data_IF_929801468002
#
_entry.id   IF_929801468002
#
_cell.length_a   1.000
_cell.length_b   1.000
_cell.length_c   1.000
_cell.angle_alpha   90.00
_cell.angle_beta   90.00
_cell.angle_gamma   90.00
#
_symmetry.space_group_name_H-M   'P 1'
#
loop_
_entity.id
_entity.type
_entity.pdbx_description
1 polymer ?
#
# COMPACT_ATOMS: atom_id res chain seq x y z
N UNK A 1 31.47 7.08 -31.48
CA UNK A 1 30.49 6.81 -31.16
C UNK A 1 29.72 5.67 -30.01
N UNK A 2 28.93 6.42 -28.61
CA UNK A 2 28.39 4.91 -27.91
C UNK A 2 29.47 4.34 -27.50
N UNK A 3 29.19 4.17 -25.59
CA UNK A 3 28.14 4.05 -25.17
C UNK A 3 28.89 4.46 -23.96
N UNK A 4 28.44 5.26 -22.92
CA UNK A 4 28.22 4.56 -21.39
C UNK A 4 26.72 6.01 -20.44
N UNK A 5 25.59 5.55 -21.29
CA UNK A 5 24.36 5.88 -20.01
C UNK A 5 23.77 4.70 -19.66
N UNK A 6 23.85 4.36 -18.33
CA UNK A 6 23.20 3.85 -17.23
C UNK A 6 23.62 3.68 -15.90
N UNK A 7 24.21 4.84 -15.59
CA UNK A 7 24.41 4.82 -13.96
C UNK A 7 23.09 5.54 -13.20
N UNK A 8 22.26 4.64 -13.21
CA UNK A 8 21.27 5.07 -12.11
C UNK A 8 20.81 3.89 -11.85
N UNK A 9 21.18 2.91 -10.81
CA UNK A 9 21.09 2.20 -9.59
C UNK A 9 20.92 2.66 -8.73
N UNK A 10 19.49 2.75 -8.39
CA UNK A 10 19.15 3.39 -6.83
C UNK A 10 19.70 2.48 -5.64
N UNK A 11 20.67 3.24 -5.01
CA UNK A 11 21.30 2.28 -4.10
C UNK A 11 20.38 2.31 -2.68
N UNK A 12 19.10 1.52 -2.87
CA UNK A 12 17.84 1.31 -1.48
C UNK A 12 19.32 -0.17 -0.59
N UNK A 13 19.83 1.05 0.68
CA UNK A 13 20.47 0.70 1.45
C UNK A 13 19.84 -0.15 2.45
N UNK A 14 19.97 -1.62 2.21
CA UNK A 14 19.32 -2.60 2.87
C UNK A 14 19.44 -2.31 4.49
N UNK A 15 18.27 -2.01 4.95
CA UNK A 15 18.20 -1.47 6.48
C UNK A 15 18.65 -3.54 6.70
N UNK A 16 19.76 -3.32 7.81
CA UNK A 16 19.49 -4.22 9.05
C UNK A 16 19.04 -3.87 9.90
N UNK A 17 17.83 -4.94 10.04
CA UNK A 17 16.88 -4.87 11.50
C UNK A 17 17.05 -5.55 12.56
N UNK A 18 18.27 -5.11 13.75
CA UNK A 18 18.41 -6.09 14.92
C UNK A 18 17.23 -5.66 15.58
N UNK A 19 16.15 -6.82 16.28
CA UNK A 19 15.23 -6.87 17.24
C UNK A 19 15.64 -7.50 18.36
N UNK A 20 16.07 -6.67 19.23
CA UNK A 20 16.05 -6.95 20.63
C UNK A 20 15.18 -6.58 21.56
N UNK A 21 14.85 -7.77 22.05
CA UNK A 21 13.16 -7.92 23.27
C UNK A 21 14.02 -6.73 24.06
N UNK A 22 13.21 -5.86 24.18
CA UNK A 22 13.51 -4.73 25.73
C UNK A 22 12.09 -5.59 26.77
N UNK A 23 12.85 -6.15 27.75
CA UNK A 23 12.00 -6.86 29.09
C UNK A 23 11.77 -5.47 30.06
N UNK A 24 10.61 -4.58 29.99
CA UNK A 24 10.43 -3.36 30.51
C UNK A 24 10.09 -4.32 31.76
N UNK A 25 10.98 -3.60 32.86
CA UNK A 25 10.25 -4.32 34.14
C UNK A 25 9.38 -2.94 34.93
N UNK A 26 7.95 -2.49 34.75
CA UNK A 26 7.85 -1.77 35.60
C UNK A 26 6.82 -1.95 36.20
N UNK A 27 7.04 -1.75 38.24
CA UNK A 27 6.72 -2.42 39.45
C UNK A 27 5.68 -1.13 39.86
N UNK A 28 4.50 -1.27 39.52
CA UNK A 28 3.91 -0.04 40.40
C UNK A 28 2.73 -0.10 40.27
N UNK A 29 1.71 -0.92 41.58
CA UNK A 29 0.36 -1.34 41.84
C UNK A 29 -0.81 0.03 41.21
N UNK A 30 -1.28 -0.66 39.97
CA UNK A 30 -3.19 -0.36 40.67
C UNK A 30 -3.71 -1.61 39.78
N UNK A 31 -4.79 -2.21 40.30
CA UNK A 31 -5.26 -3.21 39.68
C UNK A 31 -6.57 -2.69 38.45
N UNK A 32 -6.59 -2.44 37.43
CA UNK A 32 -7.02 -2.63 36.30
C UNK A 32 -6.62 -2.78 35.12
N UNK A 33 -5.24 -2.37 34.92
CA UNK A 33 -4.49 -2.53 33.27
C UNK A 33 -3.62 -3.53 33.44
N UNK A 34 -3.91 -4.48 34.59
CA UNK A 34 -2.80 -5.83 34.39
C UNK A 34 -3.30 -6.76 33.10
N UNK A 35 -4.59 -6.54 32.89
CA UNK A 35 -5.12 -7.70 31.28
C UNK A 35 -4.42 -6.90 30.26
N UNK A 36 -4.64 -5.08 30.21
CA UNK A 36 -4.33 -4.35 29.09
C UNK A 36 -2.65 -5.10 28.70
N UNK A 37 -1.71 -4.41 29.74
CA UNK A 37 -0.73 -4.30 29.46
C UNK A 37 -0.23 -5.80 29.60
N UNK A 38 -1.03 -6.88 29.86
CA UNK A 38 -0.53 -8.25 29.39
C UNK A 38 -0.97 -8.92 27.88
N UNK A 39 -2.02 -8.18 27.16
CA UNK A 39 -2.32 -8.70 25.99
C UNK A 39 -1.17 -7.23 25.27
N UNK A 40 -1.00 -6.08 25.73
CA UNK A 40 0.05 -5.29 24.94
C UNK A 40 1.17 -6.20 24.78
N UNK A 41 1.79 -6.81 25.60
CA UNK A 41 3.14 -7.25 25.86
C UNK A 41 2.92 -8.49 24.32
N UNK A 42 2.26 -9.34 25.26
CA UNK A 42 1.59 -10.68 24.41
C UNK A 42 1.86 -10.12 22.40
N UNK A 43 1.33 -9.39 22.48
CA UNK A 43 0.91 -8.73 20.78
C UNK A 43 2.53 -8.43 20.20
N UNK A 44 2.95 -7.69 21.31
CA UNK A 44 4.57 -7.07 20.87
C UNK A 44 5.49 -8.21 20.76
N UNK A 45 5.08 -9.09 21.48
CA UNK A 45 6.17 -10.45 21.46
C UNK A 45 6.08 -11.51 20.44
N UNK A 46 4.54 -11.26 20.07
CA UNK A 46 4.44 -12.02 18.76
C UNK A 46 5.27 -11.80 17.64
N UNK A 47 4.61 -10.28 17.05
CA UNK A 47 5.35 -9.39 15.95
C UNK A 47 6.62 -9.74 16.30
N UNK A 48 7.52 -9.11 17.25
CA UNK A 48 8.75 -9.23 17.38
C UNK A 48 9.25 -10.58 17.00
N UNK A 49 8.78 -11.71 17.43
CA UNK A 49 9.37 -12.82 17.29
C UNK A 49 9.13 -13.40 15.67
N UNK A 50 7.76 -12.93 14.77
CA UNK A 50 7.99 -13.54 13.58
C UNK A 50 8.96 -12.62 12.88
N UNK A 51 9.12 -11.34 13.29
CA UNK A 51 10.39 -10.40 12.70
C UNK A 51 11.67 -10.91 12.65
N UNK A 52 12.19 -11.39 14.36
CA UNK A 52 13.09 -12.27 14.26
C UNK A 52 13.83 -13.61 13.26
N UNK A 53 12.67 -14.09 13.29
CA UNK A 53 12.38 -15.23 12.06
C UNK A 53 12.53 -14.79 10.46
N UNK A 54 11.84 -13.68 10.46
CA UNK A 54 11.94 -13.11 9.12
C UNK A 54 10.53 -14.13 8.43
N UNK A 55 9.41 -14.61 9.10
CA UNK A 55 8.69 -15.28 8.82
C UNK A 55 7.02 -14.01 8.50
N UNK A 56 8.18 -13.44 6.62
CA UNK A 56 7.01 -12.44 6.29
C UNK A 56 5.87 -12.12 6.17
N UNK A 57 5.19 -14.08 6.18
CA UNK A 57 3.78 -13.95 5.69
C UNK A 57 3.12 -13.67 7.10
N UNK A 58 3.64 -14.03 8.16
CA UNK A 58 3.27 -14.31 9.46
C UNK A 58 3.53 -12.33 10.49
N UNK A 59 4.44 -11.90 9.90
CA UNK A 59 4.53 -10.54 10.49
C UNK A 59 3.56 -9.65 9.60
N UNK A 60 3.18 -9.63 8.38
CA UNK A 60 2.24 -9.52 7.31
C UNK A 60 1.03 -9.58 8.39
N UNK A 61 0.60 -10.60 8.15
CA UNK A 61 -0.98 -10.94 8.80
C UNK A 61 -1.05 -10.59 10.37
N UNK A 62 -0.06 -10.54 11.17
CA UNK A 62 0.15 -9.46 12.49
C UNK A 62 -0.29 -8.47 12.05
N UNK A 63 0.89 -7.49 11.63
CA UNK A 63 0.93 -6.04 11.45
C UNK A 63 -0.31 -6.02 10.96
N UNK A 64 -1.07 -6.37 9.68
CA UNK A 64 -2.31 -5.76 9.46
C UNK A 64 -3.57 -5.81 10.62
N UNK A 65 -3.43 -7.03 11.24
CA UNK A 65 -4.03 -6.89 12.13
C UNK A 65 -4.26 -6.01 13.61
N UNK A 66 -3.48 -5.66 13.58
CA UNK A 66 -2.68 -4.59 14.67
C UNK A 66 -3.15 -3.00 14.25
N UNK A 67 -2.84 -3.16 12.74
CA UNK A 67 -3.11 -2.10 12.24
C UNK A 67 -4.33 -1.27 11.86
N UNK A 68 -5.09 -2.66 11.66
CA UNK A 68 -6.79 -2.14 11.97
C UNK A 68 -7.28 -1.55 13.31
N UNK A 69 -6.58 -1.48 14.48
CA UNK A 69 -7.06 -1.10 15.48
C UNK A 69 -5.79 0.01 15.99
N UNK A 70 -5.02 1.05 14.79
CA UNK A 70 -4.00 1.61 15.52
C UNK A 70 -4.16 2.50 16.22
N UNK A 71 -6.01 3.06 16.63
CA UNK A 71 -6.01 3.60 17.60
C UNK A 71 -5.71 3.53 19.31
N UNK A 72 -5.93 2.50 18.69
CA UNK A 72 -6.05 1.24 20.21
C UNK A 72 -4.57 1.23 20.68
N UNK A 73 -3.61 1.04 19.92
CA UNK A 73 -2.33 0.45 19.78
C UNK A 73 -1.45 1.65 20.83
N UNK A 74 -0.66 1.10 21.65
CA UNK A 74 0.51 1.89 22.89
C UNK A 74 1.42 2.25 21.48
N UNK A 75 2.11 3.66 21.88
CA UNK A 75 3.33 4.13 21.14
C UNK A 75 4.10 3.32 20.60
N UNK A 76 4.39 1.74 21.30
CA UNK A 76 5.48 1.36 21.22
C UNK A 76 4.96 0.31 20.35
N UNK A 77 3.54 -0.52 20.23
CA UNK A 77 2.88 -1.13 19.42
C UNK A 77 3.15 -0.74 17.97
N UNK A 78 2.29 0.78 17.98
CA UNK A 78 2.60 1.48 16.81
C UNK A 78 3.82 1.35 16.20
N UNK A 79 5.36 1.95 16.90
CA UNK A 79 6.24 1.64 16.34
C UNK A 79 6.84 -0.03 15.84
N UNK A 80 6.24 -1.29 16.38
CA UNK A 80 6.58 -2.44 16.37
C UNK A 80 5.88 -2.74 15.20
N UNK A 81 4.71 -1.97 14.73
CA UNK A 81 4.05 -2.25 13.25
C UNK A 81 5.02 -1.77 12.24
N UNK A 82 5.15 -0.58 12.57
CA UNK A 82 6.14 0.34 11.14
C UNK A 82 7.18 -0.22 11.48
N UNK A 83 7.81 -0.95 11.88
CA UNK A 83 9.33 -1.74 11.69
C UNK A 83 8.51 -3.05 11.24
N UNK A 84 7.83 -3.45 11.29
CA UNK A 84 7.15 -4.75 10.68
C UNK A 84 7.11 -4.13 8.91
N UNK A 85 6.56 -3.38 8.51
CA UNK A 85 6.08 -2.63 7.69
C UNK A 85 7.15 -2.51 6.92
N UNK A 86 8.44 -2.57 7.52
CA UNK A 86 9.76 -2.39 6.86
C UNK A 86 10.50 -3.25 6.48
N UNK A 87 10.12 -4.52 7.68
CA UNK A 87 10.69 -5.86 7.10
C UNK A 87 9.86 -6.17 5.66
N UNK A 88 8.82 -5.69 5.25
CA UNK A 88 7.64 -6.32 4.48
C UNK A 88 8.22 -5.81 3.12
N UNK A 89 8.36 -4.60 3.41
CA UNK A 89 8.85 -3.36 2.24
C UNK A 89 10.40 -4.02 1.54
N UNK A 90 11.49 -4.25 2.58
CA UNK A 90 12.53 -4.76 2.17
C UNK A 90 12.49 -6.36 1.46
N UNK A 91 11.59 -7.27 1.59
CA UNK A 91 10.89 -8.53 1.04
C UNK A 91 10.52 -8.10 -0.07
N UNK A 92 9.44 -7.47 -0.47
CA UNK A 92 9.27 -6.66 -1.54
C UNK A 92 9.92 -6.32 -2.67
N UNK A 93 10.83 -5.29 -1.83
CA UNK A 93 11.66 -4.57 -2.92
C UNK A 93 13.21 -5.66 -3.45
N UNK A 94 13.11 -6.71 -2.32
CA UNK A 94 14.34 -7.57 -2.91
C UNK A 94 13.79 -8.46 -3.75
N UNK A 95 12.21 -8.81 -4.14
CA UNK A 95 11.74 -9.97 -4.96
C UNK A 95 11.64 -9.00 -6.64
N UNK A 96 11.76 -7.65 -6.55
CA UNK A 96 11.04 -7.26 -7.54
C UNK A 96 9.54 -6.97 -6.99
N UNK A 97 9.03 -7.12 -6.25
CA UNK A 97 7.12 -7.45 -6.15
C UNK A 97 7.02 -5.82 -5.93
N UNK A 98 6.90 -5.03 -6.36
CA UNK A 98 6.29 -3.47 -6.94
C UNK A 98 4.79 -3.17 -6.60
N UNK A 99 4.32 -4.37 -6.63
CA UNK A 99 2.71 -4.28 -6.08
C UNK A 99 2.77 -4.07 -4.50
N UNK A 100 3.47 -5.24 -4.15
CA UNK A 100 3.30 -5.68 -2.52
C UNK A 100 4.20 -4.47 -1.52
N UNK A 101 5.23 -3.83 -2.76
CA UNK A 101 5.98 -2.76 -2.09
C UNK A 101 5.47 -1.73 -1.85
N UNK A 102 4.42 -1.38 -3.08
CA UNK A 102 3.50 0.04 -2.64
C UNK A 102 2.55 -0.31 -1.97
N UNK A 103 1.83 -1.73 -1.68
CA UNK A 103 0.93 -1.59 -1.17
C UNK A 103 1.48 -0.93 0.59
N UNK A 104 2.11 -2.00 1.23
CA UNK A 104 3.29 -1.63 2.11
C UNK A 104 3.39 0.28 3.04
N UNK A 105 3.84 0.32 1.17
CA UNK A 105 4.88 1.78 1.67
C UNK A 105 2.93 2.59 1.83
N UNK A 106 2.29 2.35 1.68
CA UNK A 106 1.29 3.34 1.73
C UNK A 106 0.43 2.64 3.62
N UNK A 107 0.40 1.33 3.82
CA UNK A 107 -0.16 1.35 5.20
C UNK A 107 0.93 1.59 5.70
N UNK A 108 2.41 1.79 6.08
CA UNK A 108 3.44 2.28 6.11
C UNK A 108 2.79 3.88 6.73
N UNK A 109 2.87 4.73 5.92
CA UNK A 109 2.28 6.41 5.94
C UNK A 109 0.98 6.23 6.40
N UNK A 110 0.35 5.36 6.61
CA UNK A 110 -1.06 5.77 7.36
C UNK A 110 -1.19 5.12 8.90
N UNK A 111 -0.54 4.51 9.25
CA UNK A 111 0.18 4.13 10.56
C UNK A 111 1.00 4.80 11.35
N UNK A 112 1.77 5.55 10.27
CA UNK A 112 2.61 6.77 10.89
C UNK A 112 1.83 8.20 11.38
N UNK A 113 0.81 8.29 10.00
CA UNK A 113 0.45 9.88 10.47
C UNK A 113 -1.20 9.47 11.38
N UNK A 114 -1.71 8.62 11.58
CA UNK A 114 -2.70 8.04 12.52
C UNK A 114 -2.09 8.04 13.74
N UNK A 115 -0.78 7.36 14.44
CA UNK A 115 -0.24 7.58 15.34
C UNK A 115 0.54 8.45 15.60
N UNK A 116 1.06 9.63 14.62
CA UNK A 116 1.67 11.23 14.88
C UNK A 116 0.00 11.60 15.27
N UNK A 117 -0.83 11.69 14.74
CA UNK A 117 -2.25 12.64 15.53
C UNK A 117 -2.56 12.31 16.44
N UNK A 118 -2.69 11.26 17.03
CA UNK A 118 -3.03 10.69 18.03
C UNK A 118 -1.81 11.33 19.62
N UNK A 119 -1.37 11.01 19.81
CA UNK A 119 0.22 11.28 20.40
C UNK A 119 1.33 11.46 19.84
N UNK A 120 1.86 12.92 19.40
CA UNK A 120 2.75 12.56 18.22
C UNK A 120 3.86 12.70 19.30
N UNK A 121 4.15 13.52 20.58
CA UNK A 121 5.06 14.08 21.85
C UNK A 121 5.38 12.27 22.20
N UNK A 122 4.61 11.69 22.80
CA UNK A 122 4.54 9.79 22.96
C UNK A 122 5.18 8.97 21.63
N UNK A 123 4.84 9.31 20.76
CA UNK A 123 5.16 8.61 19.44
C UNK A 123 6.71 8.92 19.07
N UNK A 124 7.11 10.45 18.98
CA UNK A 124 8.11 10.91 19.03
C UNK A 124 9.39 10.02 19.94
N UNK A 125 8.72 9.91 21.19
CA UNK A 125 9.36 9.37 22.40
C UNK A 125 9.91 8.05 22.10
N UNK A 126 8.97 6.93 21.18
CA UNK A 126 9.12 6.10 21.23
C UNK A 126 9.91 5.45 19.93
N UNK A 127 9.63 6.05 19.15
CA UNK A 127 10.25 6.05 17.72
C UNK A 127 11.52 6.74 18.37
N UNK A 128 12.41 7.21 19.49
CA UNK A 128 13.84 7.85 19.39
C UNK A 128 14.60 6.18 20.45
N UNK A 129 13.59 6.03 21.40
CA UNK A 129 14.24 4.73 21.92
C UNK A 129 14.28 3.98 20.88
N UNK A 130 13.37 3.34 20.13
CA UNK A 130 13.72 2.28 18.92
C UNK A 130 14.99 2.54 18.23
N UNK A 131 14.92 3.98 17.90
CA UNK A 131 16.48 4.49 17.11
C UNK A 131 17.92 4.06 18.10
N UNK A 132 17.80 3.99 19.32
CA UNK A 132 18.61 3.92 20.39
C UNK A 132 18.89 2.23 20.06
N UNK A 133 18.28 1.50 19.85
CA UNK A 133 18.78 -0.20 19.48
C UNK A 133 18.59 -0.04 18.36
N UNK A 134 18.29 0.01 16.93
CA UNK A 134 18.45 0.08 15.70
C UNK A 134 18.50 1.30 15.18
N UNK A 135 19.65 2.11 15.02
CA UNK A 135 19.98 3.46 14.66
C UNK A 135 19.73 3.78 12.91
N UNK A 136 19.53 2.73 12.08
CA UNK A 136 19.11 2.53 10.53
C UNK A 136 17.68 2.65 10.60
N UNK A 137 16.70 2.97 11.97
CA UNK A 137 15.51 2.82 11.83
C UNK A 137 14.80 4.80 11.74
N UNK A 138 15.21 5.28 10.87
CA UNK A 138 15.15 6.76 10.75
C UNK A 138 13.36 7.06 10.23
N UNK A 139 12.46 6.74 11.13
CA UNK A 139 11.49 6.55 10.58
C UNK A 139 10.94 8.01 10.24
N UNK A 140 11.30 9.16 10.60
CA UNK A 140 10.71 10.77 9.80
C UNK A 140 11.34 10.64 8.37
N UNK A 141 12.73 9.94 8.39
CA UNK A 141 13.07 10.22 7.02
C UNK A 141 13.02 8.97 6.15
N UNK A 142 12.27 7.96 6.60
CA UNK A 142 11.82 6.38 5.92
C UNK A 142 10.24 7.39 5.09
N UNK A 143 9.42 7.78 6.08
CA UNK A 143 8.12 8.47 6.21
C UNK A 143 7.92 9.60 5.10
N UNK A 144 8.89 10.53 5.31
CA UNK A 144 9.18 11.02 4.21
C UNK A 144 9.55 10.56 2.48
N UNK A 145 10.50 9.77 2.55
CA UNK A 145 10.75 9.02 1.50
C UNK A 145 9.49 8.50 0.79
N UNK A 146 8.37 7.90 1.57
CA UNK A 146 7.66 7.04 1.16
C UNK A 146 6.48 7.79 0.70
N UNK A 147 6.64 8.73 1.49
CA UNK A 147 5.61 10.29 0.85
C UNK A 147 5.80 10.60 -0.40
N UNK A 148 6.80 10.59 -0.77
CA UNK A 148 7.59 11.21 -2.08
C UNK A 148 7.23 10.42 -3.19
N UNK A 149 7.42 8.63 -2.65
CA UNK A 149 7.37 7.76 -3.44
C UNK A 149 6.10 6.97 -4.14
N UNK A 150 5.48 7.63 -3.24
CA UNK A 150 3.90 7.28 -3.14
C UNK A 150 3.06 8.65 -4.51
N UNK A 151 3.36 10.22 -3.94
CA UNK A 151 3.51 11.44 -4.75
C UNK A 151 4.01 10.76 -6.14
N UNK A 152 4.78 10.69 -6.51
CA UNK A 152 5.89 10.41 -7.88
C UNK A 152 4.96 9.03 -8.39
N UNK A 153 4.16 8.01 -7.78
CA UNK A 153 3.33 7.17 -8.16
C UNK A 153 1.86 7.41 -8.97
N UNK A 154 1.36 8.42 -7.90
CA UNK A 154 0.08 8.70 -8.25
C UNK A 154 0.35 9.82 -9.22
N UNK A 155 0.95 10.90 -9.39
CA UNK A 155 1.96 11.76 -10.57
C UNK A 155 1.69 10.61 -11.81
N UNK A 156 2.50 9.83 -12.07
CA UNK A 156 2.52 8.83 -13.07
C UNK A 156 1.32 8.37 -13.82
N UNK A 157 0.13 8.16 -12.44
CA UNK A 157 -0.94 7.55 -13.15
C UNK A 157 -2.18 8.11 -13.07
N UNK A 158 -2.03 9.27 -12.29
CA UNK A 158 -3.04 10.24 -12.57
C UNK A 158 -2.95 11.29 -13.95
N UNK A 159 -1.47 10.89 -14.64
CA UNK A 159 -2.20 11.90 -16.26
C UNK A 159 -2.76 10.61 -16.71
N UNK A 160 -2.63 9.55 -16.99
CA UNK A 160 -3.66 8.12 -17.99
C UNK A 160 -5.41 8.94 -18.05
N UNK A 161 -5.56 9.55 -16.91
CA UNK A 161 -7.30 9.88 -16.72
C UNK A 161 -7.61 11.06 -17.23
N UNK A 162 -6.50 12.17 -17.21
CA UNK A 162 -6.93 13.32 -17.79
C UNK A 162 -6.30 13.90 -19.30
N UNK A 163 -5.78 12.70 -19.79
CA UNK A 163 -5.58 12.41 -21.69
C UNK A 163 -7.24 12.50 -21.70
N UNK A 164 -7.48 14.17 -21.89
CA UNK A 164 -8.85 13.95 -23.06
C UNK A 164 -8.81 13.49 -23.63
N UNK A 165 -9.83 12.68 -24.73
CA UNK A 165 -9.78 11.68 -25.48
C UNK A 165 -9.32 13.18 -26.84
N UNK A 166 -8.73 12.58 -27.50
CA UNK A 166 -8.33 13.11 -28.69
C UNK A 166 -9.67 12.98 -29.55
N UNK A 167 -10.10 13.77 -29.49
CA UNK A 167 -11.41 13.97 -30.59
C UNK A 167 -10.88 13.14 -32.15
N UNK A 168 -11.01 12.79 -32.67
CA UNK A 168 -10.78 12.03 -33.86
C UNK A 168 -10.92 13.39 -34.91
N UNK A 169 -10.58 14.32 -35.16
CA UNK A 169 -10.59 15.79 -36.17
C UNK A 169 -11.42 14.48 -37.68
N UNK A 170 -13.15 14.62 -37.59
CA UNK A 170 -13.53 14.29 -38.37
C UNK A 170 -13.04 15.15 -39.48
N UNK A 171 -12.36 15.05 -40.62
CA UNK A 171 -12.60 15.19 -42.11
C UNK A 171 -13.53 15.25 -42.95
N UNK A 172 -14.23 16.52 -42.90
CA UNK A 172 -14.87 16.69 -43.61
C UNK A 172 -15.25 16.10 -45.34
N UNK A 173 -15.46 14.54 -45.51
CA UNK A 173 -15.51 14.32 -46.44
C UNK A 173 -16.28 15.13 -47.75
N UNK A 174 -15.56 16.01 -48.19
CA UNK A 174 -16.76 16.48 -49.40
C UNK A 174 -17.37 15.53 -50.15
N UNK A 175 -18.32 15.46 -50.36
CA UNK A 175 -19.07 14.44 -51.37
C UNK A 175 -19.05 15.23 -52.95
N UNK A 176 -18.83 14.12 -53.33
CA UNK A 176 -19.16 14.35 -55.12
C UNK A 176 -19.56 13.32 -55.78
N UNK A 177 -20.64 13.13 -56.42
CA UNK A 177 -21.61 12.08 -56.74
C UNK A 177 -20.96 11.31 -57.94
N UNK A 178 -21.42 10.04 -57.89
CA UNK A 178 -21.24 9.46 -58.96
C UNK A 178 -22.09 8.34 -59.06
N UNK A 179 -23.56 8.27 -60.14
CA UNK A 179 -24.42 7.07 -59.62
C UNK A 179 -24.76 6.56 -61.01
N UNK A 180 -23.69 5.29 -61.18
CA UNK A 180 -24.99 4.29 -62.51
C UNK A 180 -24.63 3.08 -61.89
N UNK A 181 -26.14 2.53 -61.53
CA UNK A 181 -26.49 1.36 -61.91
C UNK A 181 -25.53 -0.37 -61.91
N UNK A 182 -26.21 -1.25 -61.42
CA UNK A 182 -26.77 -2.27 -61.72
C UNK A 182 -27.59 -3.54 -60.99
N UNK A 183 -28.55 -3.59 -60.92
CA UNK A 183 -29.50 -4.87 -60.16
C UNK A 183 -29.06 -6.45 -60.61
N UNK A 184 -28.38 -6.97 -59.15
CA UNK A 184 -28.75 -8.68 -59.62
C UNK A 184 -29.18 -9.60 -58.39
N UNK A 185 -30.75 -9.71 -58.41
CA UNK A 185 -31.41 -10.42 -57.39
C UNK A 185 -30.40 -11.56 -57.22
N UNK A 186 -30.51 -12.12 -56.03
CA UNK A 186 -31.12 -13.20 -55.26
C UNK A 186 -30.50 -14.25 -54.59
N UNK A 187 -31.37 -14.35 -53.49
CA UNK A 187 -31.60 -16.10 -52.56
C UNK A 187 -29.93 -15.96 -51.41
N UNK A 188 -30.20 -16.55 -50.26
CA UNK A 188 -31.05 -16.62 -49.00
C UNK A 188 -30.71 -16.84 -48.27
N UNK A 189 -30.98 -16.60 -47.06
CA UNK A 189 -32.06 -17.17 -46.11
C UNK A 189 -31.90 -16.29 -44.47
N UNK A 190 -33.52 -16.22 -44.03
CA UNK A 190 -33.52 -16.15 -42.67
C UNK A 190 -32.86 -15.19 -41.49
N UNK A 191 -33.26 -14.16 -41.41
CA UNK A 191 -34.47 -14.14 -40.25
C UNK A 191 -34.68 -14.48 -39.00
N UNK A 192 -34.81 -14.06 -37.90
CA UNK A 192 -34.98 -13.16 -36.81
C UNK A 192 -33.80 -12.99 -35.39
N UNK A 193 -33.78 -11.68 -35.15
CA UNK A 193 -34.24 -10.57 -34.46
C UNK A 193 -35.06 -10.98 -33.38
N UNK A 194 -34.15 -9.70 -32.25
CA UNK A 194 -35.30 -10.08 -31.36
C UNK A 194 -34.92 -10.21 -29.50
N UNK A 195 -33.99 -9.88 -28.41
CA UNK A 195 -34.61 -8.92 -27.81
C UNK A 195 -34.96 -9.46 -26.71
N UNK A 196 -34.65 -9.42 -25.59
CA UNK A 196 -34.85 -9.44 -24.13
C UNK A 196 -34.00 -9.38 -23.20
N UNK A 197 -33.48 -8.43 -22.40
CA UNK A 197 -34.43 -8.08 -21.37
C UNK A 197 -33.56 -8.47 -19.69
N UNK A 198 -32.52 -7.54 -19.53
CA UNK A 198 -31.74 -7.95 -17.78
C UNK A 198 -32.56 -7.59 -16.74
N UNK A 199 -32.71 -8.99 -15.76
CA UNK A 199 -33.10 -8.96 -14.66
C UNK A 199 -32.70 -8.05 -13.72
N UNK A 200 -33.87 -7.23 -13.01
CA UNK A 200 -33.64 -6.01 -11.96
C UNK A 200 -32.84 -6.76 -10.74
N UNK A 201 -32.42 -5.25 -9.94
CA UNK A 201 -32.08 -5.70 -8.97
C UNK A 201 -32.89 -6.22 -7.64
N UNK A 202 -32.50 -7.07 -6.45
CA UNK A 202 -33.28 -7.65 -5.88
C UNK A 202 -32.59 -7.00 -4.55
N UNK A 203 -33.27 -6.39 -3.78
CA UNK A 203 -33.14 -6.19 -2.61
C UNK A 203 -33.35 -6.67 -1.42
N UNK A 204 -32.52 -7.61 0.23
CA UNK A 204 -33.01 -7.97 0.77
C UNK A 204 -34.22 -7.35 1.57
N UNK A 205 -34.96 -7.36 2.31
CA UNK A 205 -36.09 -6.98 3.36
C UNK A 205 -35.81 -7.42 4.57
N UNK A 206 -35.95 -6.56 5.62
CA UNK A 206 -36.05 -6.96 6.70
C UNK A 206 -35.47 -7.89 8.03
#
# INVERSE_FOLDING_TARGET
>A
MRKDACQWRHAVKTVALAVVAASMWSCGSQKSDESVSVQEELRNTHLLEAMKVVDVPRVASIADSLALDVDDLSNNESVAVLLAYLVIHNEASRNDDREQDLVTIRKYVDVYDLSMQRDRDGMLAAMQQAREINPAADFEALYKEFRSRLSEYDALNGQELTAEPVEPEVRADSVSADADSVASTASGASVSDKADDLPVEYRPAD
#
